data_IF_531588671537
#
_entry.id   IF_531588671537
#
_cell.length_a   1.000
_cell.length_b   1.000
_cell.length_c   1.000
_cell.angle_alpha   90.00
_cell.angle_beta   90.00
_cell.angle_gamma   90.00
#
_symmetry.space_group_name_H-M   'P 1'
#
loop_
_entity.id
_entity.type
_entity.pdbx_description
1 polymer ?
#
# COMPACT_ATOMS: atom_id res chain seq x y z
N UNK A 1 -0.76 70.84 5.99
CA UNK A 1 -1.73 69.66 7.08
C UNK A 1 -1.92 68.82 6.51
N UNK A 2 -1.56 67.68 6.46
CA UNK A 2 -2.22 66.20 6.28
C UNK A 2 -2.19 65.44 4.77
N UNK A 3 -1.40 65.00 4.38
CA UNK A 3 -1.47 63.82 3.42
C UNK A 3 -1.82 62.61 3.74
N UNK A 4 -2.38 62.08 2.83
CA UNK A 4 -3.31 60.63 2.96
C UNK A 4 -2.92 60.01 1.19
N UNK A 5 -2.21 59.47 0.59
CA UNK A 5 -2.01 58.59 -0.23
C UNK A 5 -2.41 57.09 0.11
N UNK A 6 -3.94 56.59 0.06
CA UNK A 6 -3.89 55.25 0.61
C UNK A 6 -3.79 54.38 -0.49
N UNK A 7 -2.56 53.64 -0.08
CA UNK A 7 -2.18 52.32 -0.75
C UNK A 7 -3.19 51.23 -0.52
N UNK A 8 -3.64 51.03 -2.02
CA UNK A 8 -3.74 49.59 -2.27
C UNK A 8 -3.01 48.81 -2.33
N UNK A 9 -2.92 48.04 -0.81
CA UNK A 9 -2.34 47.05 -0.37
C UNK A 9 -2.53 45.92 -0.76
N UNK A 10 -1.37 45.58 -1.67
CA UNK A 10 -1.49 44.09 -2.29
C UNK A 10 -1.41 43.27 -1.10
N UNK A 11 -2.05 42.30 -1.24
CA UNK A 11 -2.34 41.22 -0.37
C UNK A 11 -1.09 40.16 -0.53
N UNK A 12 -0.21 40.71 0.34
CA UNK A 12 1.02 39.13 0.06
C UNK A 12 0.27 38.14 0.80
N UNK A 13 -0.33 37.61 -0.25
CA UNK A 13 -0.62 35.33 -0.23
C UNK A 13 0.55 35.10 0.24
N UNK A 14 0.77 34.98 1.71
CA UNK A 14 1.66 34.06 2.07
C UNK A 14 1.52 32.62 1.26
N UNK A 15 2.43 32.22 0.27
CA UNK A 15 1.81 31.07 -0.76
C UNK A 15 2.23 29.62 0.25
N UNK A 16 0.52 29.43 0.21
CA UNK A 16 0.79 27.78 0.84
C UNK A 16 1.64 27.43 -0.39
N UNK A 17 2.53 26.86 -0.53
CA UNK A 17 3.82 25.94 -0.82
C UNK A 17 2.32 25.03 -1.09
N UNK A 18 2.15 24.62 -3.01
CA UNK A 18 1.31 23.43 -3.19
C UNK A 18 2.34 22.56 -1.98
N UNK A 19 1.82 21.35 -2.04
CA UNK A 19 2.50 19.94 -1.72
C UNK A 19 3.46 19.92 -2.46
N UNK A 20 4.29 19.38 -2.22
CA UNK A 20 4.92 18.22 -3.10
C UNK A 20 4.24 17.60 -3.75
N UNK A 21 4.55 16.99 -4.96
CA UNK A 21 3.38 15.71 -5.45
C UNK A 21 3.81 14.48 -4.61
N UNK A 22 3.16 13.54 -4.40
CA UNK A 22 3.62 12.68 -3.58
C UNK A 22 4.01 11.36 -4.77
N UNK A 23 5.37 10.97 -4.85
CA UNK A 23 5.90 10.21 -5.32
C UNK A 23 6.04 8.76 -5.39
N UNK A 24 4.94 8.19 -4.20
CA UNK A 24 4.74 6.84 -3.90
C UNK A 24 3.66 7.13 -3.19
N UNK A 25 2.64 5.65 -3.10
CA UNK A 25 1.29 5.67 -3.29
C UNK A 25 1.28 3.45 -2.87
N UNK A 26 -0.27 3.47 -2.50
CA UNK A 26 -0.27 2.31 -1.97
C UNK A 26 -1.11 1.91 -3.10
N UNK A 27 -1.76 0.50 -3.40
CA UNK A 27 -3.05 -0.15 -3.71
C UNK A 27 -3.69 -0.21 -2.58
N UNK A 28 -5.06 -0.46 -2.76
CA UNK A 28 -6.13 -1.04 -1.56
C UNK A 28 -6.37 -2.19 -1.73
N UNK A 29 -6.93 -2.95 -0.57
CA UNK A 29 -7.40 -4.60 -0.74
C UNK A 29 -8.72 -4.92 0.00
N UNK A 30 -9.74 -4.62 0.00
CA UNK A 30 -10.52 -5.17 0.60
C UNK A 30 -10.92 -6.21 1.07
N UNK A 31 -10.99 -6.75 2.20
CA UNK A 31 -11.40 -8.19 2.94
C UNK A 31 -13.18 -8.45 2.84
N UNK A 32 -13.73 -9.27 1.91
CA UNK A 32 -14.83 -9.06 2.26
C UNK A 32 -15.37 -10.54 2.85
N UNK A 33 -15.65 -10.94 3.95
CA UNK A 33 -15.88 -12.57 4.48
C UNK A 33 -16.86 -13.13 3.48
N UNK A 34 -16.75 -14.10 2.89
CA UNK A 34 -18.01 -14.82 2.20
C UNK A 34 -18.81 -15.55 2.59
N UNK A 35 -19.17 -15.31 4.23
CA UNK A 35 -20.01 -15.87 4.40
C UNK A 35 -20.39 -15.11 6.09
N UNK A 36 -19.36 -14.95 7.10
CA UNK A 36 -19.32 -14.00 7.90
C UNK A 36 -17.77 -13.91 8.23
N UNK A 37 -18.15 -12.53 9.70
CA UNK A 37 -16.53 -11.97 9.98
C UNK A 37 -15.81 -12.97 10.84
N UNK A 38 -16.41 -14.03 11.14
CA UNK A 38 -15.95 -14.88 12.25
C UNK A 38 -14.75 -15.55 11.76
N UNK A 39 -14.99 -15.24 10.45
CA UNK A 39 -13.29 -16.49 9.50
C UNK A 39 -12.43 -15.10 10.11
N UNK A 40 -12.50 -14.15 10.53
CA UNK A 40 -11.26 -13.72 10.85
C UNK A 40 -11.10 -13.71 12.61
N UNK A 41 -11.45 -14.40 13.32
CA UNK A 41 -11.29 -14.46 14.86
C UNK A 41 -9.96 -15.70 14.98
N UNK A 42 -9.41 -14.87 15.87
CA UNK A 42 -8.08 -15.37 16.47
C UNK A 42 -6.98 -14.46 15.43
N UNK A 43 -7.04 -13.88 14.55
CA UNK A 43 -6.25 -13.35 13.07
C UNK A 43 -5.22 -12.22 14.28
N UNK A 44 -3.97 -12.41 14.36
CA UNK A 44 -2.78 -11.81 14.75
C UNK A 44 -1.70 -11.03 13.90
N UNK A 45 -1.79 -11.79 12.49
CA UNK A 45 -1.52 -11.51 11.06
C UNK A 45 -1.73 -11.40 10.00
N UNK A 46 -1.94 -10.35 9.29
CA UNK A 46 -1.95 -10.52 7.57
C UNK A 46 -0.99 -10.20 7.03
N UNK A 47 -0.80 -11.15 6.00
CA UNK A 47 0.20 -11.41 5.02
C UNK A 47 -0.51 -11.07 4.09
N UNK A 48 -0.10 -9.47 2.96
CA UNK A 48 -0.05 -9.40 1.67
C UNK A 48 1.01 -9.02 1.09
N UNK A 49 0.60 -9.75 -0.56
CA UNK A 49 1.74 -9.92 -1.37
C UNK A 49 1.22 -9.75 -2.67
N UNK A 50 1.81 -8.85 -3.39
CA UNK A 50 1.48 -8.50 -4.49
C UNK A 50 2.77 -8.43 -5.79
N UNK A 51 2.35 -9.28 -7.15
CA UNK A 51 3.66 -9.39 -8.06
C UNK A 51 3.88 -8.01 -9.03
N UNK A 52 5.10 -7.55 -9.30
CA UNK A 52 5.50 -6.44 -9.84
C UNK A 52 5.27 -6.35 -11.07
N UNK A 53 4.34 -5.74 -12.24
CA UNK A 53 4.15 -5.56 -13.62
C UNK A 53 5.66 -5.17 -13.91
N UNK A 54 5.73 -5.32 -15.49
CA UNK A 54 6.54 -5.01 -16.40
C UNK A 54 7.51 -3.92 -16.02
N UNK A 55 6.09 -2.60 -15.84
CA UNK A 55 6.81 -1.14 -15.45
C UNK A 55 7.53 -1.17 -14.02
N UNK A 56 7.12 -1.92 -13.35
CA UNK A 56 7.82 -1.69 -11.91
C UNK A 56 8.97 -2.61 -12.01
N UNK A 57 8.92 -3.51 -12.42
CA UNK A 57 10.23 -4.75 -12.58
C UNK A 57 11.52 -3.64 -13.14
N UNK A 58 11.15 -3.19 -14.74
CA UNK A 58 12.43 -2.26 -15.12
C UNK A 58 12.45 -1.51 -14.51
N UNK A 59 11.69 -0.23 -13.75
CA UNK A 59 11.87 0.70 -13.17
C UNK A 59 12.81 0.67 -11.81
N UNK A 60 12.72 -0.43 -10.88
CA UNK A 60 13.65 -0.53 -10.11
C UNK A 60 14.54 -1.42 -10.44
N UNK A 61 15.53 -2.24 -11.53
CA UNK A 61 16.06 -2.79 -12.08
C UNK A 61 17.27 -2.02 -13.09
N UNK A 62 16.65 -1.20 -13.69
CA UNK A 62 17.43 -0.51 -15.07
C UNK A 62 17.03 1.11 -14.47
N UNK A 63 15.96 1.25 -14.61
CA UNK A 63 15.86 3.33 -14.25
C UNK A 63 16.78 3.67 -13.12
N UNK A 64 15.95 3.13 -11.91
CA UNK A 64 16.04 3.92 -10.13
C UNK A 64 16.53 2.84 -9.78
N UNK A 65 17.33 2.08 -9.51
CA UNK A 65 17.87 1.23 -8.69
C UNK A 65 18.12 1.61 -7.28
N UNK A 66 18.56 2.97 -7.07
CA UNK A 66 18.63 3.18 -5.73
C UNK A 66 17.55 3.35 -4.74
N UNK A 67 16.32 3.55 -5.73
CA UNK A 67 15.01 3.26 -5.05
C UNK A 67 14.42 1.72 -4.35
N UNK A 68 15.10 1.20 -4.65
CA UNK A 68 14.86 -0.45 -4.04
C UNK A 68 15.28 -0.07 -2.58
N UNK A 69 14.17 -1.10 -1.63
CA UNK A 69 14.59 -1.32 -0.79
C UNK A 69 15.84 -1.26 -0.05
N UNK A 70 17.04 -2.65 -0.39
CA UNK A 70 18.55 -2.08 0.09
C UNK A 70 19.11 -0.82 -1.22
N UNK A 71 18.48 -0.01 -1.78
CA UNK A 71 19.52 1.01 -2.16
C UNK A 71 19.17 1.93 -1.24
N UNK A 72 20.24 3.18 -1.96
CA UNK A 72 20.86 4.05 -0.82
C UNK A 72 19.45 4.94 -0.70
N UNK A 73 18.46 5.15 -1.84
CA UNK A 73 17.71 6.22 -1.46
C UNK A 73 16.10 5.29 -0.93
N UNK A 74 16.04 4.38 -1.52
CA UNK A 74 14.51 3.61 -1.17
C UNK A 74 14.39 3.03 0.73
N UNK A 75 15.44 2.48 1.11
CA UNK A 75 14.84 2.27 2.36
C UNK A 75 14.72 3.34 3.26
N UNK A 76 15.20 4.32 3.17
CA UNK A 76 14.36 5.77 4.04
C UNK A 76 12.82 5.75 3.64
N UNK A 77 12.40 5.46 2.22
CA UNK A 77 10.52 5.79 2.12
C UNK A 77 10.34 4.39 2.35
N UNK A 78 10.87 3.28 2.28
CA UNK A 78 10.07 2.07 2.92
C UNK A 78 10.34 2.00 4.29
N UNK A 79 10.90 2.65 5.29
CA UNK A 79 10.93 2.72 6.64
C UNK A 79 9.74 3.89 7.07
N UNK A 80 9.62 5.08 5.93
CA UNK A 80 8.15 6.18 6.38
C UNK A 80 7.19 5.48 6.09
N UNK A 81 6.98 4.51 5.22
CA UNK A 81 6.15 3.98 4.68
C UNK A 81 5.41 2.65 5.54
N UNK A 82 6.12 2.64 6.06
CA UNK A 82 5.97 1.51 7.35
C UNK A 82 4.79 1.95 8.54
N UNK A 83 5.20 3.20 8.62
CA UNK A 83 4.75 4.17 9.84
C UNK A 83 3.43 4.48 9.83
N UNK A 84 2.83 4.94 7.95
CA UNK A 84 2.03 5.14 7.32
C UNK A 84 1.04 4.38 7.17
N UNK A 85 1.52 3.25 6.59
CA UNK A 85 0.30 2.26 6.10
C UNK A 85 -1.17 1.99 7.15
N UNK A 86 -0.41 1.53 8.68
CA UNK A 86 -1.72 1.61 9.54
C UNK A 86 -2.35 2.83 10.32
N UNK A 87 -1.53 4.35 9.91
CA UNK A 87 -2.05 5.28 10.40
C UNK A 87 -2.93 6.77 9.34
N UNK A 88 -2.22 6.25 7.97
CA UNK A 88 -2.19 7.44 7.24
C UNK A 88 -3.62 7.66 6.15
N UNK A 89 -4.36 6.54 6.72
CA UNK A 89 -5.60 6.43 5.68
C UNK A 89 -6.85 5.79 6.59
N UNK A 90 -7.89 6.64 6.17
CA UNK A 90 -9.52 5.88 6.53
C UNK A 90 -9.93 4.55 6.19
N UNK A 91 -10.77 4.22 7.02
CA UNK A 91 -11.36 2.60 6.75
C UNK A 91 -10.31 1.59 7.26
N UNK A 92 -9.12 1.64 7.27
CA UNK A 92 -8.10 1.09 8.10
C UNK A 92 -8.27 -0.06 8.68
N UNK A 93 -8.18 -1.57 9.09
CA UNK A 93 -7.95 -2.17 10.70
C UNK A 93 -7.31 -1.69 11.49
N UNK A 94 -7.57 -1.91 12.82
CA UNK A 94 -6.51 -1.82 13.97
C UNK A 94 -5.16 -3.03 13.68
N UNK A 95 -4.00 -1.77 13.26
CA UNK A 95 -2.90 -2.95 12.66
C UNK A 95 -1.79 -1.47 12.82
N UNK A 96 -0.73 -2.82 12.91
CA UNK A 96 0.93 -1.88 12.53
C UNK A 96 1.53 -3.10 11.43
N UNK A 97 2.38 -2.17 11.18
CA UNK A 97 3.13 -3.19 9.82
C UNK A 97 4.43 -3.24 10.87
N UNK A 98 4.23 -4.78 10.47
CA UNK A 98 5.53 -5.58 11.14
C UNK A 98 6.83 -5.69 10.37
N UNK A 99 6.39 -5.43 9.15
CA UNK A 99 7.46 -5.46 7.62
C UNK A 99 7.23 -5.76 6.40
N UNK A 100 7.79 -4.89 5.79
CA UNK A 100 7.91 -4.73 4.20
C UNK A 100 9.02 -5.27 3.61
N UNK A 101 8.93 -6.29 2.61
CA UNK A 101 9.32 -7.03 1.73
C UNK A 101 9.82 -6.55 0.40
N UNK A 102 10.49 -5.95 -0.26
CA UNK A 102 10.58 -6.01 -1.74
C UNK A 102 11.63 -7.06 -2.00
N UNK A 103 11.44 -7.94 -2.96
CA UNK A 103 12.29 -9.43 -3.69
C UNK A 103 12.05 -8.91 -5.26
N UNK A 104 13.76 -8.92 -5.35
CA UNK A 104 13.68 -8.38 -6.72
C UNK A 104 14.38 -9.63 -7.88
N UNK A 105 14.33 -10.73 -7.67
CA UNK A 105 15.26 -12.10 -8.10
C UNK A 105 14.89 -12.82 -9.66
N UNK A 106 16.01 -11.91 -10.20
CA UNK A 106 16.18 -11.88 -12.13
C UNK A 106 16.11 -13.55 -11.91
N UNK A 107 16.55 -14.54 -11.45
CA UNK A 107 17.18 -15.75 -11.70
C UNK A 107 15.99 -16.62 -11.79
N UNK A 108 15.02 -16.26 -11.01
CA UNK A 108 14.02 -16.99 -10.62
C UNK A 108 12.64 -16.34 -11.24
N UNK A 109 12.49 -15.32 -11.48
CA UNK A 109 11.56 -14.12 -12.07
C UNK A 109 10.83 -13.72 -10.96
N UNK A 110 11.46 -13.71 -9.42
CA UNK A 110 10.45 -13.58 -8.44
C UNK A 110 10.27 -11.84 -8.27
N UNK A 111 9.87 -11.00 -8.45
CA UNK A 111 9.16 -9.43 -8.20
C UNK A 111 8.08 -9.11 -7.07
N UNK A 112 8.25 -9.42 -6.18
CA UNK A 112 7.38 -9.11 -4.98
C UNK A 112 7.11 -7.90 -4.30
N UNK A 113 6.23 -7.18 -3.82
CA UNK A 113 6.52 -6.60 -2.46
C UNK A 113 5.39 -7.73 -1.91
N UNK A 114 5.77 -7.41 -0.07
CA UNK A 114 5.68 -8.49 0.59
C UNK A 114 4.93 -7.21 1.81
N UNK A 115 4.06 -7.12 2.31
CA UNK A 115 3.45 -6.57 3.48
C UNK A 115 2.92 -7.30 4.51
N UNK A 116 3.85 -7.16 6.08
CA UNK A 116 3.03 -8.11 7.47
C UNK A 116 2.86 -7.19 7.95
N UNK A 117 0.92 -7.20 8.34
CA UNK A 117 0.48 -6.40 9.38
C UNK A 117 0.61 -7.37 10.77
N UNK A 118 0.26 -6.95 11.69
CA UNK A 118 -0.03 -6.78 13.22
C UNK A 118 -1.04 -6.83 13.13
N UNK A 119 -2.06 -7.26 13.45
CA UNK A 119 -3.67 -7.24 13.55
C UNK A 119 -4.07 -7.01 15.30
N UNK A 120 -4.19 -5.79 16.09
CA UNK A 120 -4.20 -5.53 17.41
C UNK A 120 -5.79 -5.96 17.79
N UNK A 121 -6.87 -5.73 16.61
CA UNK A 121 -8.59 -6.13 16.84
C UNK A 121 -8.83 -6.78 15.78
N UNK A 122 -8.79 -8.42 15.47
CA UNK A 122 -9.50 -8.56 14.28
C UNK A 122 -10.41 -8.36 13.87
N UNK A 123 -11.44 -8.37 14.96
CA UNK A 123 -13.02 -7.58 14.68
C UNK A 123 -13.34 -6.59 13.63
N UNK A 124 -12.23 -5.90 13.10
CA UNK A 124 -12.02 -4.70 12.53
C UNK A 124 -11.74 -5.02 11.23
N UNK A 125 -11.15 -6.24 10.83
CA UNK A 125 -10.78 -6.70 9.51
C UNK A 125 -11.89 -7.10 8.21
N UNK A 126 -13.18 -7.35 8.72
CA UNK A 126 -14.05 -7.14 8.03
C UNK A 126 -14.44 -5.95 7.19
N UNK A 127 -14.67 -6.30 5.81
CA UNK A 127 -14.77 -4.91 4.71
C UNK A 127 -13.94 -3.63 4.89
N UNK A 128 -12.49 -4.07 5.36
CA UNK A 128 -11.57 -2.26 5.41
C UNK A 128 -10.64 -3.11 4.97
N UNK A 129 -10.08 -1.79 4.58
CA UNK A 129 -8.82 -1.87 3.01
C UNK A 129 -7.44 -2.09 3.76
N UNK A 130 -7.08 -2.96 3.77
CA UNK A 130 -5.29 -2.93 3.68
C UNK A 130 -4.79 -2.33 2.54
N UNK A 131 -3.54 -1.22 2.49
CA UNK A 131 -3.07 -0.70 1.54
C UNK A 131 -1.33 -0.99 1.79
N UNK A 132 -1.22 -1.22 0.17
CA UNK A 132 -0.42 -2.55 0.15
C UNK A 132 1.00 -1.18 -0.54
N UNK A 133 2.14 -1.12 0.19
CA UNK A 133 3.11 0.19 -0.81
C UNK A 133 4.67 -0.32 0.08
N UNK A 134 5.24 1.03 0.05
CA UNK A 134 5.30 1.82 -1.07
C UNK A 134 5.46 1.26 -2.60
N UNK A 135 4.95 1.72 -3.20
CA UNK A 135 4.87 1.71 -4.83
C UNK A 135 4.65 3.36 -5.42
N UNK A 136 6.33 3.32 -6.63
CA UNK A 136 5.92 4.71 -7.37
C UNK A 136 4.58 5.33 -8.34
N UNK A 137 4.26 6.36 -7.97
CA UNK A 137 3.46 6.33 -8.89
C UNK A 137 3.67 6.91 -10.18
N UNK A 138 2.62 6.61 -10.98
CA UNK A 138 2.82 6.91 -12.92
C UNK A 138 3.38 7.79 -13.13
N UNK A 139 3.53 9.30 -12.31
CA UNK A 139 4.84 10.34 -12.82
C UNK A 139 5.79 9.80 -12.61
N UNK A 140 6.18 8.96 -10.93
CA UNK A 140 7.65 9.26 -10.82
C UNK A 140 8.38 8.01 -11.78
N UNK A 141 7.27 7.05 -12.14
CA UNK A 141 7.96 5.54 -12.93
C UNK A 141 7.82 6.10 -14.26
N UNK A 142 6.99 7.02 -14.69
CA UNK A 142 7.04 7.56 -15.99
C UNK A 142 6.13 6.25 -16.72
N UNK A 143 5.93 5.43 -16.14
CA UNK A 143 4.93 4.34 -17.04
C UNK A 143 4.30 3.82 -15.58
N UNK A 144 3.00 3.04 -16.38
CA UNK A 144 1.62 2.74 -15.18
C UNK A 144 2.13 1.50 -14.32
N UNK A 145 2.20 1.67 -13.12
CA UNK A 145 3.11 0.78 -12.43
C UNK A 145 2.09 -0.23 -11.58
N UNK A 146 1.41 -0.80 -12.47
CA UNK A 146 0.72 -2.17 -12.05
C UNK A 146 1.67 -3.04 -11.40
N UNK A 147 0.61 -3.72 -10.52
CA UNK A 147 0.98 -4.60 -9.54
C UNK A 147 -0.38 -5.67 -9.48
N UNK A 148 -0.29 -7.19 -9.64
CA UNK A 148 -0.88 -7.84 -9.49
C UNK A 148 -1.35 -8.90 -8.14
N UNK A 149 -2.50 -9.07 -7.60
CA UNK A 149 -2.92 -9.43 -6.21
C UNK A 149 -2.95 -11.39 -7.08
N UNK A 150 -2.38 -12.65 -6.56
CA UNK A 150 -2.89 -13.49 -6.71
C UNK A 150 -3.72 -14.34 -5.75
N UNK A 151 -3.84 -15.25 -5.82
CA UNK A 151 -5.06 -15.88 -5.19
C UNK A 151 -3.98 -16.15 -3.51
N UNK A 152 -3.17 -16.49 -3.50
CA UNK A 152 -1.88 -16.62 -2.73
C UNK A 152 -1.37 -15.52 -1.54
N UNK A 153 -2.10 -14.06 -2.22
CA UNK A 153 -1.65 -12.86 -2.16
C UNK A 153 -1.65 -11.63 -1.04
N UNK A 154 -2.79 -13.01 -0.30
CA UNK A 154 -3.52 -12.27 1.48
C UNK A 154 -3.81 -13.62 1.77
N UNK A 155 -3.64 -13.58 3.28
CA UNK A 155 -3.38 -14.93 4.32
C UNK A 155 -3.77 -14.37 5.50
N UNK A 156 -4.33 -14.38 6.28
CA UNK A 156 -4.17 -14.20 7.84
C UNK A 156 -3.96 -15.57 8.52
N UNK A 157 -3.08 -15.13 9.39
CA UNK A 157 -2.58 -16.07 10.54
C UNK A 157 -2.50 -15.80 12.00
N UNK A 158 -2.80 -17.01 12.98
CA UNK A 158 -3.12 -16.80 14.09
C UNK A 158 -1.75 -16.37 14.83
N UNK A 159 -1.54 -16.46 16.50
CA UNK A 159 -0.37 -16.14 17.26
C UNK A 159 0.68 -17.05 17.28
N UNK A 160 0.41 -18.73 16.77
CA UNK A 160 1.43 -19.50 16.53
C UNK A 160 1.73 -19.85 14.70
N UNK A 161 1.67 -18.67 14.07
CA UNK A 161 2.12 -18.09 12.50
C UNK A 161 1.54 -19.01 11.57
N UNK A 162 0.26 -19.90 12.01
CA UNK A 162 -0.66 -20.71 11.34
C UNK A 162 -1.41 -19.89 10.51
N UNK A 163 -1.74 -20.65 9.09
CA UNK A 163 -2.56 -19.34 8.64
C UNK A 163 -4.03 -20.09 8.81
N UNK A 164 -5.20 -19.44 8.44
CA UNK A 164 -6.19 -19.73 9.55
C UNK A 164 -7.71 -18.90 8.52
N UNK A 165 -6.99 -18.33 7.28
CA UNK A 165 -7.88 -17.85 6.34
C UNK A 165 -7.13 -17.52 4.59
N UNK A 166 -7.41 -17.62 3.88
CA UNK A 166 -7.02 -17.02 2.61
C UNK A 166 -8.04 -16.70 1.78
N UNK A 167 -7.84 -16.01 0.02
CA UNK A 167 -8.57 -15.57 -0.98
C UNK A 167 -9.61 -16.76 -1.12
N UNK A 168 -10.52 -16.71 -1.71
CA UNK A 168 -11.81 -17.73 -2.07
C UNK A 168 -11.74 -17.25 -3.81
N UNK A 169 -11.84 -15.74 -3.72
CA UNK A 169 -12.58 -15.20 -4.58
C UNK A 169 -11.53 -13.65 -5.65
N UNK A 170 -10.64 -13.93 -6.37
CA UNK A 170 -10.91 -12.60 -6.66
C UNK A 170 -11.59 -12.01 -7.51
N UNK A 171 -11.14 -10.32 -7.37
CA UNK A 171 -11.72 -9.46 -8.50
C UNK A 171 -11.80 -10.09 -9.83
N UNK A 172 -13.13 -9.17 -10.74
CA UNK A 172 -12.96 -9.27 -12.18
C UNK A 172 -11.40 -8.74 -12.90
N UNK A 173 -10.98 -8.00 -12.27
CA UNK A 173 -9.65 -7.89 -12.47
C UNK A 173 -8.90 -7.75 -10.82
N UNK A 174 -7.51 -8.44 -10.85
CA UNK A 174 -6.73 -8.93 -10.01
C UNK A 174 -5.63 -7.57 -10.07
N UNK A 175 -5.60 -6.60 -10.57
CA UNK A 175 -4.51 -5.98 -11.38
C UNK A 175 -4.83 -4.53 -10.87
N UNK A 176 -4.06 -3.85 -10.10
CA UNK A 176 -3.97 -2.41 -9.46
C UNK A 176 -2.60 -1.28 -9.47
N UNK A 177 -3.04 -0.35 -9.51
CA UNK A 177 -1.61 0.92 -9.29
C UNK A 177 -2.01 1.71 -8.32
N UNK A 178 -1.42 2.33 -7.90
CA UNK A 178 -1.29 3.83 -7.25
C UNK A 178 -1.98 4.45 -7.37
N UNK A 179 -2.90 5.08 -6.22
CA UNK A 179 -4.08 5.86 -6.95
C UNK A 179 -5.18 5.44 -7.70
N UNK A 180 -5.32 3.59 -7.27
CA UNK A 180 -6.63 3.22 -7.92
C UNK A 180 -7.92 4.24 -7.39
N UNK A 181 -8.80 3.28 -8.32
CA UNK A 181 -10.50 4.45 -7.94
C UNK A 181 -10.76 3.67 -6.64
N UNK A 182 -11.21 2.06 -7.29
CA UNK A 182 -11.45 0.92 -6.30
C UNK A 182 -10.67 0.26 -5.99
N UNK A 183 -10.98 -0.40 -4.21
CA UNK A 183 -10.10 -1.36 -3.95
C UNK A 183 -10.35 -3.08 -4.82
N UNK A 184 -9.32 -3.61 -4.36
CA UNK A 184 -9.08 -5.07 -4.94
C UNK A 184 -10.33 -5.78 -3.66
N UNK A 185 -11.73 -5.82 -3.98
CA UNK A 185 -12.46 -6.61 -3.31
C UNK A 185 -12.04 -8.28 -3.23
N UNK A 186 -11.71 -8.86 -2.10
CA UNK A 186 -11.67 -10.37 -2.32
C UNK A 186 -12.12 -11.34 -1.23
N UNK A 187 -12.60 -12.00 -1.76
CA UNK A 187 -13.63 -13.27 -1.40
C UNK A 187 -13.11 -13.67 0.41
N UNK A 188 -13.33 -14.18 1.21
CA UNK A 188 -11.97 -14.82 2.61
C UNK A 188 -12.54 -15.87 3.20
N UNK A 189 -12.66 -16.97 3.20
CA UNK A 189 -12.81 -18.23 3.44
C UNK A 189 -11.89 -18.83 4.33
N UNK A 190 -12.08 -19.64 5.46
CA UNK A 190 -11.34 -20.63 6.57
C UNK A 190 -10.43 -21.52 5.75
N UNK A 191 -9.38 -21.59 6.10
CA UNK A 191 -8.30 -22.69 5.82
C UNK A 191 -8.89 -24.30 6.40
#
# INVERSE_FOLDING_TARGET
>A
MIVGAALCGIVSINGCKEPEPENFGTIRVEMAPANDATVFAGTTRVVATVNYGECLRDWYLNVSPEQQQDGPDGGAVFDEWAERLCTGYDDIPDCEVEEITQTLIENTNVYTLRVTYQINDPSTLAYRELHVGPLPTEEMAGCNPLVELQASGLSGRNGDNQQIWRISTLPGSNEAATGQGAALSVQIVPQ
#
